data_IF_646257721511
#
_entry.id   IF_646257721511
#
_cell.length_a   1.000
_cell.length_b   1.000
_cell.length_c   1.000
_cell.angle_alpha   90.00
_cell.angle_beta   90.00
_cell.angle_gamma   90.00
#
_symmetry.space_group_name_H-M   'P 1'
#
loop_
_entity.id
_entity.type
_entity.pdbx_description
1 polymer ?
#
# COMPACT_ATOMS: atom_id res chain seq x y z
N UNK A 1 -3.48 23.46 24.04
CA UNK A 1 -3.41 21.91 24.10
C UNK A 1 -2.20 21.84 23.43
N UNK A 2 -1.23 21.29 24.50
CA UNK A 2 0.15 20.55 24.16
C UNK A 2 -0.31 19.10 23.55
N UNK A 3 0.38 18.54 22.70
CA UNK A 3 -0.12 17.29 22.44
C UNK A 3 1.57 16.53 22.96
N UNK A 4 1.47 15.91 23.72
CA UNK A 4 2.71 14.57 24.79
C UNK A 4 2.76 13.65 23.81
N UNK A 5 3.81 13.98 23.05
CA UNK A 5 4.21 13.00 22.09
C UNK A 5 5.38 11.68 23.16
N UNK A 6 4.63 10.07 22.91
CA UNK A 6 5.05 9.39 23.69
C UNK A 6 6.93 9.21 23.02
N UNK A 7 7.59 8.74 23.56
CA UNK A 7 9.06 8.88 23.81
C UNK A 7 9.58 7.39 23.06
N UNK A 8 8.39 6.40 23.64
CA UNK A 8 8.98 5.18 23.66
C UNK A 8 7.39 4.49 22.75
N UNK A 9 8.03 4.26 21.26
CA UNK A 9 7.10 2.99 20.70
C UNK A 9 7.80 2.16 20.06
N UNK A 10 6.27 1.09 19.79
CA UNK A 10 7.03 0.27 18.38
C UNK A 10 6.85 0.40 17.15
N UNK A 11 5.52 1.55 16.72
CA UNK A 11 6.01 1.79 15.76
C UNK A 11 5.37 3.24 15.66
N UNK A 12 5.86 4.14 14.67
CA UNK A 12 5.78 5.71 14.84
C UNK A 12 4.03 5.75 14.48
N UNK A 13 3.84 4.97 12.99
CA UNK A 13 2.59 4.77 12.32
C UNK A 13 2.22 3.87 11.94
N UNK A 14 1.11 3.79 11.98
CA UNK A 14 0.36 2.37 11.77
C UNK A 14 -0.78 2.97 10.40
N UNK A 15 -0.11 1.86 9.27
CA UNK A 15 -1.31 2.36 8.01
C UNK A 15 -2.09 1.40 7.61
N UNK A 16 -3.11 0.93 7.99
CA UNK A 16 -4.38 0.64 7.23
C UNK A 16 -4.31 0.91 5.40
N UNK A 17 -4.21 0.14 5.21
CA UNK A 17 -4.77 0.62 3.33
C UNK A 17 -4.15 -0.24 2.33
N UNK A 18 -5.35 -0.33 1.48
CA UNK A 18 -5.15 -1.67 0.26
C UNK A 18 -3.87 -1.07 -0.57
N UNK A 19 -3.52 -2.21 -0.81
CA UNK A 19 -1.95 -1.95 -2.07
C UNK A 19 -2.71 -2.19 -3.77
N UNK A 20 -1.46 -1.77 -4.16
CA UNK A 20 -2.23 -2.91 -5.94
C UNK A 20 -0.53 -1.93 -6.48
N UNK A 21 -0.62 -1.59 -7.68
CA UNK A 21 0.19 -1.25 -8.55
C UNK A 21 -0.31 -0.25 -10.09
N UNK A 22 0.62 0.67 -10.10
CA UNK A 22 0.34 1.27 -11.24
C UNK A 22 1.08 0.79 -12.26
N UNK A 23 0.51 1.18 -13.64
CA UNK A 23 1.16 0.28 -14.54
C UNK A 23 1.37 1.69 -15.85
N UNK A 24 2.68 2.60 -16.19
CA UNK A 24 2.78 3.48 -16.66
C UNK A 24 3.86 3.34 -18.21
N UNK A 25 3.52 3.49 -18.95
CA UNK A 25 4.15 3.49 -20.61
C UNK A 25 5.60 3.98 -20.04
N UNK A 26 6.47 3.37 -20.50
CA UNK A 26 7.51 3.42 -21.08
C UNK A 26 8.06 4.95 -21.86
N UNK A 27 8.79 5.81 -21.38
CA UNK A 27 9.38 7.40 -22.68
C UNK A 27 8.07 8.07 -22.68
N UNK A 28 6.70 7.70 -21.84
CA UNK A 28 6.16 8.91 -21.94
C UNK A 28 4.91 8.64 -23.36
N UNK A 29 5.20 7.21 -23.68
CA UNK A 29 4.18 7.19 -24.87
C UNK A 29 2.72 6.73 -24.09
N UNK A 30 1.69 7.43 -25.14
CA UNK A 30 0.43 6.96 -25.09
C UNK A 30 0.08 5.53 -24.53
N UNK A 31 -0.63 5.04 -23.50
CA UNK A 31 -1.30 3.71 -23.27
C UNK A 31 -1.73 3.25 -24.06
N UNK A 32 -2.23 3.02 -25.30
CA UNK A 32 -2.65 2.31 -26.61
C UNK A 32 -1.80 2.42 -27.59
N UNK A 33 -0.39 2.99 -27.59
CA UNK A 33 0.61 2.50 -28.76
C UNK A 33 1.66 1.68 -28.04
N UNK A 34 2.11 1.84 -26.53
CA UNK A 34 2.80 1.35 -25.78
C UNK A 34 2.58 -0.07 -25.78
N UNK A 35 3.64 -0.89 -25.95
CA UNK A 35 4.05 -2.45 -25.53
C UNK A 35 4.95 -2.63 -24.42
N UNK A 36 5.72 -1.66 -23.81
CA UNK A 36 6.78 -1.64 -22.78
C UNK A 36 6.22 -0.79 -21.73
N UNK A 37 5.93 -1.50 -20.32
CA UNK A 37 5.22 -0.96 -19.02
C UNK A 37 6.26 -0.72 -17.95
N UNK A 38 6.33 0.28 -16.75
CA UNK A 38 7.00 0.21 -15.95
C UNK A 38 5.43 0.14 -14.93
N UNK A 39 5.68 -0.92 -13.95
CA UNK A 39 4.80 -2.00 -13.24
C UNK A 39 5.76 -1.02 -11.21
N UNK A 40 4.84 -0.06 -11.03
CA UNK A 40 5.20 0.61 -9.64
C UNK A 40 3.99 0.08 -8.47
N UNK A 41 4.24 0.05 -7.41
CA UNK A 41 3.81 -0.29 -6.03
C UNK A 41 3.39 0.89 -5.72
N UNK A 42 2.15 0.89 -5.46
CA UNK A 42 1.30 2.42 -4.92
C UNK A 42 -0.10 2.22 -4.26
N UNK A 43 0.45 3.47 -3.50
CA UNK A 43 -1.22 3.30 -2.35
C UNK A 43 -0.63 4.71 -1.95
N UNK A 44 -1.86 5.61 -1.55
CA UNK A 44 -1.77 6.90 -1.13
C UNK A 44 -1.17 7.13 0.55
N UNK A 45 -1.48 5.85 1.13
CA UNK A 45 -0.96 6.17 2.66
C UNK A 45 0.16 5.67 2.57
N UNK A 46 0.88 4.48 2.23
CA UNK A 46 1.98 4.44 2.08
C UNK A 46 3.61 5.32 1.51
N UNK A 47 2.90 5.86 0.54
CA UNK A 47 3.77 6.99 0.20
C UNK A 47 4.12 8.13 0.49
N UNK A 48 2.74 8.57 1.53
CA UNK A 48 2.58 9.34 3.13
C UNK A 48 3.81 9.02 3.97
N UNK A 49 3.47 7.75 4.25
CA UNK A 49 4.40 7.06 4.98
C UNK A 49 5.44 6.65 5.17
N UNK A 50 6.11 6.51 3.63
CA UNK A 50 7.35 6.33 3.33
C UNK A 50 8.52 7.16 3.34
N UNK A 51 7.61 9.05 3.90
CA UNK A 51 8.94 10.13 4.60
C UNK A 51 9.05 9.73 5.85
N UNK A 52 7.79 8.97 7.03
CA UNK A 52 8.54 8.82 8.04
C UNK A 52 9.63 7.50 8.30
N UNK A 53 9.20 6.60 7.21
CA UNK A 53 10.63 5.81 7.43
C UNK A 53 11.16 5.65 7.19
N UNK A 54 12.08 6.95 6.22
CA UNK A 54 12.97 7.22 5.75
C UNK A 54 13.86 8.79 6.52
N UNK A 55 12.89 9.00 7.23
CA UNK A 55 13.31 9.38 8.58
C UNK A 55 14.01 8.47 9.83
N UNK A 56 13.74 7.28 9.77
CA UNK A 56 14.38 6.70 10.58
C UNK A 56 13.14 6.05 11.34
N UNK A 57 11.96 6.29 11.36
CA UNK A 57 10.67 5.78 11.52
C UNK A 57 9.85 4.81 11.79
N UNK A 58 9.95 3.64 12.48
CA UNK A 58 9.51 2.23 12.27
C UNK A 58 8.00 2.88 11.82
N UNK A 59 7.45 2.32 10.82
CA UNK A 59 6.48 2.12 10.03
C UNK A 59 5.79 0.88 10.03
N UNK A 60 4.59 1.01 10.31
CA UNK A 60 3.82 -0.60 9.82
C UNK A 60 2.68 -0.28 9.12
N UNK A 61 2.48 -1.46 7.83
CA UNK A 61 1.08 -1.46 6.96
C UNK A 61 0.49 -2.60 7.31
N UNK A 62 -0.79 -2.07 7.44
CA UNK A 62 -1.80 -3.19 7.36
C UNK A 62 -2.53 -3.20 6.03
N UNK A 63 -2.39 -4.54 5.60
CA UNK A 63 -3.33 -4.69 4.25
C UNK A 63 -3.80 -6.23 4.05
N UNK A 64 -4.26 -6.70 3.13
CA UNK A 64 -4.79 -8.09 2.57
C UNK A 64 -3.95 -8.41 1.05
N UNK A 65 -3.44 -9.41 1.60
CA UNK A 65 -2.93 -10.19 -0.24
C UNK A 65 -3.91 -10.90 -0.77
N UNK A 66 -3.73 -11.06 -1.87
CA UNK A 66 -4.06 -12.49 -2.40
C UNK A 66 -3.00 -13.40 -2.67
N UNK A 67 -3.40 -14.41 -2.18
CA UNK A 67 -2.11 -16.06 -1.81
C UNK A 67 -1.33 -15.87 -3.01
N UNK A 68 -0.14 -16.14 -2.88
CA UNK A 68 0.61 -16.96 -3.89
C UNK A 68 0.88 -16.29 -5.00
N UNK A 69 0.25 -14.67 -4.94
CA UNK A 69 0.37 -13.81 -6.17
C UNK A 69 1.47 -13.19 -6.31
N UNK A 70 1.97 -12.79 -7.65
CA UNK A 70 3.64 -12.47 -7.55
C UNK A 70 3.52 -10.76 -7.35
N UNK A 71 1.96 -10.29 -7.90
CA UNK A 71 1.82 -8.87 -7.67
C UNK A 71 1.69 -8.57 -5.99
N UNK A 72 1.49 -9.92 -5.39
CA UNK A 72 1.48 -9.71 -3.82
C UNK A 72 3.00 -9.99 -3.42
N UNK A 73 3.87 -10.44 -3.74
CA UNK A 73 5.54 -10.84 -3.68
C UNK A 73 6.11 -9.40 -3.80
N UNK A 74 5.56 -8.94 -5.32
CA UNK A 74 5.93 -7.36 -5.25
C UNK A 74 6.24 -6.45 -4.17
N UNK A 75 3.96 -6.42 -3.49
CA UNK A 75 4.05 -5.39 -2.89
C UNK A 75 4.81 -5.75 -1.57
N UNK A 76 5.40 -7.02 -1.03
CA UNK A 76 5.69 -7.53 -0.02
C UNK A 76 7.40 -6.69 -0.20
N UNK A 77 8.18 -7.23 -1.39
CA UNK A 77 9.35 -6.67 -1.47
C UNK A 77 9.58 -4.98 -1.61
N UNK A 78 8.44 -4.67 -2.52
CA UNK A 78 8.62 -2.62 -2.21
C UNK A 78 8.46 -2.45 -0.75
N UNK A 79 7.69 -2.69 -0.01
CA UNK A 79 7.58 -2.27 1.34
C UNK A 79 8.84 -3.01 2.17
N UNK A 80 9.39 -3.72 2.06
CA UNK A 80 10.97 -4.06 2.58
C UNK A 80 11.83 -3.15 2.73
N UNK A 81 12.30 -2.81 1.20
CA UNK A 81 12.92 -1.34 0.36
C UNK A 81 12.99 -0.38 0.61
N UNK A 82 11.20 -0.22 1.39
CA UNK A 82 11.05 1.09 1.97
C UNK A 82 11.07 0.88 3.87
N UNK A 83 11.70 0.27 4.05
CA UNK A 83 11.96 -0.02 5.11
C UNK A 83 10.48 -0.15 5.96
N UNK A 84 9.39 -0.73 5.65
CA UNK A 84 7.94 -0.80 6.36
C UNK A 84 7.93 -1.98 7.07
N UNK A 85 7.80 -2.43 7.83
CA UNK A 85 7.16 -3.65 8.14
C UNK A 85 5.66 -3.56 7.70
N UNK A 86 4.97 -5.31 7.61
CA UNK A 86 3.95 -4.92 7.21
C UNK A 86 3.15 -5.99 7.81
N UNK A 87 1.52 -6.45 8.18
CA UNK A 87 0.53 -7.86 7.87
C UNK A 87 -0.53 -7.38 7.75
N UNK A 88 -0.55 -8.74 7.33
CA UNK A 88 -2.10 -8.53 6.41
C UNK A 88 -2.39 -10.25 6.32
N UNK A 89 -3.87 -10.27 6.08
CA UNK A 89 -4.37 -11.74 5.83
C UNK A 89 -4.03 -11.90 4.29
N UNK A 90 -3.97 -13.00 4.29
CA UNK A 90 -3.74 -13.67 2.58
C UNK A 90 -5.20 -14.29 2.05
N UNK A 91 -6.01 -14.01 1.14
CA UNK A 91 -7.13 -14.37 0.76
C UNK A 91 -6.62 -15.21 -0.41
N UNK A 92 -7.23 -16.21 -1.40
CA UNK A 92 -7.07 -17.21 -1.90
C UNK A 92 -8.15 -16.15 -2.90
N UNK A 93 -7.49 -16.26 -4.49
CA UNK A 93 -7.65 -15.33 -5.28
C UNK A 93 -9.43 -15.66 -5.74
N UNK A 94 -9.66 -17.38 -5.61
CA UNK A 94 -10.94 -17.35 -6.00
C UNK A 94 -11.65 -17.70 -7.46
N UNK A 95 -10.27 -17.82 -8.24
CA UNK A 95 -10.77 -17.82 -9.79
C UNK A 95 -10.76 -16.97 -10.50
N UNK A 96 -10.48 -16.68 -11.88
CA UNK A 96 -9.95 -15.85 -12.64
C UNK A 96 -11.09 -14.07 -12.59
N UNK A 97 -12.41 -14.69 -11.70
CA UNK A 97 -13.24 -13.46 -11.53
C UNK A 97 -12.90 -12.93 -9.77
N UNK A 98 -12.10 -13.76 -9.26
CA UNK A 98 -11.72 -13.56 -7.64
C UNK A 98 -11.27 -12.32 -7.39
N UNK A 99 -10.64 -12.22 -6.00
CA UNK A 99 -9.83 -11.26 -6.18
C UNK A 99 -8.43 -11.03 -6.23
N UNK A 100 -8.12 -9.81 -7.13
CA UNK A 100 -7.10 -8.98 -7.60
C UNK A 100 -6.22 -8.02 -6.25
N UNK A 101 -5.06 -7.36 -6.55
CA UNK A 101 -4.50 -6.13 -6.04
C UNK A 101 -5.32 -5.29 -7.39
N UNK A 102 -5.64 -3.88 -6.89
CA UNK A 102 -6.06 -2.96 -8.13
C UNK A 102 -4.70 -2.70 -9.11
N UNK A 103 -5.25 -2.49 -10.06
CA UNK A 103 -4.53 -1.55 -11.04
C UNK A 103 -4.99 -0.18 -11.60
N UNK A 104 -3.53 0.71 -11.48
CA UNK A 104 -3.58 1.97 -12.16
C UNK A 104 -3.11 1.78 -13.38
N UNK A 105 -3.59 2.45 -14.59
CA UNK A 105 -3.03 2.70 -15.54
C UNK A 105 -3.07 3.93 -16.04
N UNK A 106 -1.76 4.33 -15.95
CA UNK A 106 -1.33 5.86 -15.63
C UNK A 106 -0.23 6.52 -16.95
N UNK A 107 -1.02 6.99 -18.11
CA UNK A 107 -0.47 7.51 -18.89
C UNK A 107 0.32 9.25 -18.50
N UNK A 108 1.28 9.18 -18.02
CA UNK A 108 1.83 10.60 -17.73
C UNK A 108 1.83 11.50 -18.64
N UNK A 109 1.27 11.55 -19.69
CA UNK A 109 1.15 12.35 -20.78
C UNK A 109 2.59 13.00 -21.08
N UNK A 110 2.25 13.94 -22.14
CA UNK A 110 3.57 14.67 -22.93
C UNK A 110 3.54 15.85 -23.88
N UNK A 111 3.54 16.78 -23.77
CA UNK A 111 3.77 18.23 -23.99
C UNK A 111 2.50 18.76 -23.78
N UNK A 112 1.46 18.93 -24.85
CA UNK A 112 0.00 19.42 -24.82
C UNK A 112 -0.89 18.04 -24.10
N UNK A 113 -0.43 17.18 -24.28
CA UNK A 113 -1.49 15.48 -23.83
C UNK A 113 -1.35 15.82 -22.38
N UNK A 114 -1.99 16.21 -21.79
CA UNK A 114 -2.25 15.87 -20.18
C UNK A 114 -2.29 14.31 -19.48
N UNK A 115 -2.22 14.16 -18.40
CA UNK A 115 -1.83 12.62 -17.85
C UNK A 115 -3.07 12.28 -17.52
N UNK A 116 -3.24 11.08 -17.56
CA UNK A 116 -4.69 10.64 -17.61
C UNK A 116 -4.36 9.18 -16.45
N UNK A 117 -5.33 8.83 -15.66
CA UNK A 117 -5.35 7.71 -14.82
C UNK A 117 -6.44 7.28 -14.86
N UNK A 118 -6.74 5.37 -15.29
CA UNK A 118 -7.18 4.55 -15.15
C UNK A 118 -7.44 3.98 -13.91
N UNK A 119 -8.51 3.75 -12.77
CA UNK A 119 -8.00 3.57 -11.74
C UNK A 119 -9.15 1.73 -11.94
N UNK A 120 -8.68 0.28 -12.19
CA UNK A 120 -9.23 -1.02 -12.32
C UNK A 120 -9.32 -1.21 -10.95
N UNK A 121 -10.18 -1.47 -9.56
CA UNK A 121 -10.41 -1.48 -8.45
C UNK A 121 -11.38 -3.05 -8.80
N UNK A 122 -11.79 -3.33 -9.56
CA UNK A 122 -12.85 -4.84 -9.70
C UNK A 122 -12.55 -6.01 -8.96
N UNK A 123 -13.19 -6.05 -7.99
CA UNK A 123 -12.18 -7.53 -7.58
C UNK A 123 -11.14 -7.50 -6.05
N UNK A 124 -11.32 -5.79 -6.12
CA UNK A 124 -10.26 -5.91 -5.14
C UNK A 124 -10.24 -6.28 -3.62
N UNK A 125 -8.83 -7.47 -3.18
CA UNK A 125 -8.82 -7.45 -2.31
C UNK A 125 -8.52 -6.71 -1.53
N UNK A 126 -8.16 -5.52 -1.08
CA UNK A 126 -8.24 -4.50 -0.13
C UNK A 126 -9.56 -4.44 0.11
N UNK A 127 -10.63 -4.37 -0.02
CA UNK A 127 -11.81 -4.24 0.00
C UNK A 127 -12.06 -5.09 1.53
N UNK A 128 -11.35 -6.09 1.10
CA UNK A 128 -11.84 -7.53 2.17
C UNK A 128 -10.72 -6.89 3.57
N UNK A 129 -10.21 -5.96 3.58
CA UNK A 129 -9.46 -5.61 4.76
C UNK A 129 -10.83 -5.47 5.82
N UNK A 130 -10.17 -5.81 7.29
CA UNK A 130 -11.05 -5.95 8.39
C UNK A 130 -9.96 -5.63 9.79
N UNK A 131 -10.45 -4.72 10.39
CA UNK A 131 -10.35 -4.60 11.56
C UNK A 131 -9.97 -5.70 12.30
N UNK A 132 -10.32 -6.52 12.65
CA UNK A 132 -10.64 -7.96 13.05
C UNK A 132 -9.50 -8.89 12.85
N UNK A 133 -8.92 -8.65 11.55
CA UNK A 133 -8.28 -9.57 11.23
C UNK A 133 -6.53 -8.77 11.87
N UNK A 134 -6.33 -8.22 12.41
CA UNK A 134 -5.30 -7.80 12.77
C UNK A 134 -5.21 -7.89 14.40
N UNK A 135 -4.31 -8.36 15.40
CA UNK A 135 -4.28 -7.88 17.20
C UNK A 135 -3.77 -6.46 17.12
N UNK A 136 -4.65 -5.33 17.04
CA UNK A 136 -4.62 -4.30 17.02
C UNK A 136 -3.92 -3.78 18.73
N UNK A 137 -3.81 -4.73 19.30
CA UNK A 137 -3.53 -4.81 20.88
C UNK A 137 -2.15 -5.26 20.96
N UNK A 138 -1.57 -5.77 19.68
CA UNK A 138 -0.58 -6.38 20.00
C UNK A 138 0.16 -5.49 18.90
N UNK A 139 -0.26 -4.74 18.12
CA UNK A 139 0.34 -3.84 17.22
C UNK A 139 0.58 -2.67 17.64
N UNK A 140 0.01 -2.51 18.68
CA UNK A 140 -0.05 -1.49 19.54
C UNK A 140 0.67 -1.57 20.58
N UNK A 141 0.18 -2.52 20.81
CA UNK A 141 1.30 -3.09 22.36
C UNK A 141 2.61 -4.01 21.97
N UNK A 142 3.45 -3.60 21.58
CA UNK A 142 4.36 -4.48 20.78
C UNK A 142 5.69 -4.86 22.05
N UNK A 143 5.42 -5.69 23.12
CA UNK A 143 6.44 -5.92 24.01
C UNK A 143 6.07 -4.90 25.41
N UNK A 144 5.02 -4.79 25.61
CA UNK A 144 4.40 -4.43 26.87
C UNK A 144 4.61 -2.78 27.65
N UNK A 145 4.04 -1.93 26.45
CA UNK A 145 4.05 -0.57 27.18
C UNK A 145 4.37 0.57 25.77
N UNK A 146 3.82 -0.10 24.48
CA UNK A 146 3.98 1.15 23.60
C UNK A 146 2.97 0.88 22.70
N UNK A 147 2.26 2.31 22.33
CA UNK A 147 1.34 2.53 21.40
C UNK A 147 1.49 3.00 20.23
N UNK A 148 1.14 2.23 18.98
CA UNK A 148 1.14 3.15 17.81
C UNK A 148 -0.04 4.06 16.86
N UNK A 149 0.58 4.63 16.33
CA UNK A 149 -0.60 5.47 16.17
C UNK A 149 -0.99 5.20 14.42
N UNK A 150 -2.69 5.32 14.72
CA UNK A 150 -3.35 4.96 13.07
C UNK A 150 -3.33 5.96 12.78
N UNK A 151 -3.14 5.93 11.04
CA UNK A 151 -2.79 6.81 10.04
C UNK A 151 -4.04 6.37 8.94
N UNK A 152 -5.41 6.94 8.94
CA UNK A 152 -5.84 6.77 7.72
C UNK A 152 -6.22 7.98 6.84
N UNK A 153 -6.72 7.76 5.59
CA UNK A 153 -6.89 8.97 4.70
C UNK A 153 -8.73 8.38 4.87
N UNK A 154 -9.36 9.28 4.89
CA UNK A 154 -10.71 9.57 4.73
C UNK A 154 -11.05 9.85 3.46
N UNK A 155 -11.38 8.62 2.86
CA UNK A 155 -11.63 8.47 1.07
C UNK A 155 -12.77 9.21 0.80
#
# INVERSE_FOLDING_TARGET
>A
MSIELRKEYACSLLVPTSMGVRITPLNHQPVHSSDTFFMHVTSAETNVASIASYLGKPVKVLTTFVRDSPIAQLIKNNLSGRRMTYEGREVEQGGPWGYRHQFNVADMGYGSRGPRVHNDRAGEVGRTLNVKDFDLXXXXASSGRRGCRLFTSQA
#
